data_IF_775657803146
#
_entry.id   IF_775657803146
#
_cell.length_a   1.000
_cell.length_b   1.000
_cell.length_c   1.000
_cell.angle_alpha   90.00
_cell.angle_beta   90.00
_cell.angle_gamma   90.00
#
_symmetry.space_group_name_H-M   'P 1'
#
loop_
_entity.id
_entity.type
_entity.pdbx_description
1 polymer ?
#
# COMPACT_ATOMS: atom_id res chain seq x y z
N UNK A 1 2.31 -19.21 -40.09
CA UNK A 1 3.58 -18.89 -39.53
C UNK A 1 3.18 -17.74 -38.18
N UNK A 2 2.75 -16.82 -38.40
CA UNK A 2 2.57 -15.75 -37.17
C UNK A 2 2.45 -16.00 -35.82
N UNK A 3 1.09 -17.48 -36.08
CA UNK A 3 0.79 -17.61 -34.68
C UNK A 3 1.16 -18.53 -33.80
N UNK A 4 1.74 -19.22 -34.51
CA UNK A 4 3.05 -20.50 -34.13
C UNK A 4 4.29 -19.28 -33.29
N UNK A 5 4.56 -18.24 -33.70
CA UNK A 5 5.59 -17.42 -33.54
C UNK A 5 5.13 -16.18 -32.50
N UNK A 6 3.75 -15.96 -32.69
CA UNK A 6 3.32 -15.22 -31.42
C UNK A 6 3.68 -16.34 -30.06
N UNK A 7 2.95 -17.22 -30.40
CA UNK A 7 2.82 -18.44 -28.96
C UNK A 7 4.32 -18.86 -28.78
N UNK A 8 5.33 -19.01 -28.81
CA UNK A 8 6.74 -19.12 -28.43
C UNK A 8 6.81 -17.93 -28.10
N UNK A 9 7.02 -16.54 -28.42
CA UNK A 9 6.84 -15.24 -27.68
C UNK A 9 6.52 -15.21 -26.67
N UNK A 10 5.34 -15.01 -26.65
CA UNK A 10 4.44 -15.66 -25.07
C UNK A 10 4.98 -16.38 -24.23
N UNK A 11 5.25 -17.40 -24.50
CA UNK A 11 5.75 -18.74 -23.61
C UNK A 11 7.06 -18.09 -23.25
N UNK A 12 7.94 -17.68 -23.80
CA UNK A 12 8.94 -17.35 -23.75
C UNK A 12 9.10 -16.19 -22.52
N UNK A 13 8.45 -14.79 -22.89
CA UNK A 13 8.17 -14.18 -21.86
C UNK A 13 7.51 -14.49 -20.50
N UNK A 14 6.63 -15.38 -20.59
CA UNK A 14 6.27 -15.92 -18.98
C UNK A 14 7.56 -16.38 -18.74
N UNK A 15 8.01 -17.13 -19.06
CA UNK A 15 9.19 -17.59 -18.52
C UNK A 15 10.45 -17.32 -17.80
N UNK A 16 10.46 -16.13 -18.72
CA UNK A 16 11.49 -14.83 -18.41
C UNK A 16 10.78 -14.20 -17.07
N UNK A 17 9.82 -14.07 -17.15
CA UNK A 17 8.78 -12.82 -15.87
C UNK A 17 9.26 -14.10 -15.13
N UNK A 18 8.69 -15.26 -15.03
CA UNK A 18 8.74 -16.05 -13.64
C UNK A 18 10.69 -16.56 -13.15
N UNK A 19 11.32 -16.62 -13.83
CA UNK A 19 12.40 -16.34 -13.59
C UNK A 19 12.90 -14.98 -12.96
N UNK A 20 12.79 -14.08 -13.38
CA UNK A 20 13.12 -12.64 -12.99
C UNK A 20 12.09 -12.21 -11.59
N UNK A 21 10.65 -12.65 -12.11
CA UNK A 21 10.07 -12.56 -10.60
C UNK A 21 10.46 -13.12 -9.34
N UNK A 22 10.69 -14.14 -9.29
CA UNK A 22 11.42 -15.01 -8.17
C UNK A 22 12.67 -14.81 -7.83
N UNK A 23 13.19 -14.25 -8.65
CA UNK A 23 14.89 -13.35 -8.51
C UNK A 23 14.68 -12.44 -7.41
N UNK A 24 13.73 -11.45 -8.44
CA UNK A 24 13.57 -9.59 -7.73
C UNK A 24 12.81 -10.09 -5.79
N UNK A 25 11.68 -11.35 -6.46
CA UNK A 25 11.41 -11.57 -5.14
C UNK A 25 12.72 -11.88 -4.10
N UNK A 26 13.12 -12.57 -4.36
CA UNK A 26 14.64 -12.81 -2.83
C UNK A 26 14.85 -11.68 -2.71
N UNK A 27 15.59 -11.20 -3.88
CA UNK A 27 16.40 -9.90 -3.11
C UNK A 27 15.58 -9.12 -1.90
N UNK A 28 14.44 -8.36 -2.38
CA UNK A 28 13.58 -7.87 -1.37
C UNK A 28 13.28 -8.44 -0.23
N UNK A 29 12.95 -10.12 -0.03
CA UNK A 29 12.63 -10.81 0.90
C UNK A 29 14.07 -11.02 1.78
N UNK A 30 15.12 -10.59 1.52
CA UNK A 30 16.44 -10.56 1.96
C UNK A 30 16.78 -9.63 2.83
N UNK A 31 16.22 -8.08 2.15
CA UNK A 31 16.21 -6.47 2.58
C UNK A 31 15.39 -6.79 3.78
N UNK A 32 13.89 -7.14 3.47
CA UNK A 32 13.25 -7.47 4.52
C UNK A 32 13.73 -8.09 5.56
N UNK A 33 13.90 -8.83 5.58
CA UNK A 33 13.99 -10.26 6.80
C UNK A 33 15.34 -9.21 7.49
N UNK A 34 16.22 -9.00 6.55
CA UNK A 34 17.40 -8.53 7.38
C UNK A 34 17.08 -6.93 8.12
N UNK A 35 15.77 -6.27 7.82
CA UNK A 35 15.25 -5.44 8.64
C UNK A 35 14.57 -5.56 9.81
N UNK A 36 13.61 -6.37 9.35
CA UNK A 36 12.66 -7.67 10.49
C UNK A 36 13.39 -7.72 11.69
N UNK A 37 14.91 -7.91 11.16
CA UNK A 37 15.89 -8.88 12.11
C UNK A 37 16.93 -7.89 12.81
N UNK A 38 16.99 -7.01 12.42
CA UNK A 38 17.89 -5.50 12.98
C UNK A 38 16.38 -4.49 13.99
N UNK A 39 15.47 -4.86 13.47
CA UNK A 39 14.47 -3.99 14.00
C UNK A 39 13.49 -5.12 15.38
N UNK A 40 14.19 -6.18 15.66
CA UNK A 40 13.48 -6.96 16.41
C UNK A 40 13.45 -6.38 17.42
N UNK A 41 12.69 -6.18 18.44
CA UNK A 41 12.23 -5.60 19.96
C UNK A 41 12.26 -6.46 21.03
N UNK A 42 13.47 -6.45 21.49
CA UNK A 42 13.27 -7.68 22.12
C UNK A 42 12.88 -7.56 23.54
N UNK A 43 13.18 -6.24 24.29
CA UNK A 43 12.28 -6.05 25.90
C UNK A 43 11.83 -4.31 25.35
N UNK A 44 10.93 -4.41 26.32
CA UNK A 44 10.04 -3.25 26.71
C UNK A 44 10.21 -2.89 28.23
N UNK A 45 9.97 -1.39 28.60
CA UNK A 45 9.81 -0.69 29.53
C UNK A 45 8.39 -0.52 29.54
N UNK A 46 7.67 -1.11 30.44
CA UNK A 46 6.31 -0.81 30.99
C UNK A 46 6.16 -0.48 32.89
N UNK A 47 5.72 0.59 32.80
CA UNK A 47 5.75 1.29 34.22
C UNK A 47 6.98 0.77 35.42
N UNK A 48 7.84 0.86 34.60
CA UNK A 48 9.23 0.80 34.85
C UNK A 48 10.18 -1.00 35.62
N UNK A 49 9.45 -1.31 35.10
CA UNK A 49 9.54 -2.88 34.58
C UNK A 49 10.17 -2.88 33.16
N UNK A 50 10.87 -4.15 33.06
CA UNK A 50 11.53 -5.12 31.78
C UNK A 50 11.06 -5.92 31.75
N UNK A 51 9.99 -5.86 30.70
CA UNK A 51 9.67 -6.94 30.10
C UNK A 51 10.06 -7.48 28.41
N UNK A 52 10.61 -9.06 28.64
CA UNK A 52 11.18 -9.71 27.85
C UNK A 52 10.02 -10.67 27.16
N UNK A 53 9.08 -10.91 27.89
CA UNK A 53 8.43 -11.82 26.98
C UNK A 53 7.67 -11.70 26.06
N UNK A 54 7.63 -12.73 25.36
CA UNK A 54 6.76 -12.15 23.69
C UNK A 54 5.65 -11.67 23.56
N UNK A 55 4.92 -12.75 24.37
CA UNK A 55 3.42 -12.73 24.26
C UNK A 55 3.14 -11.31 25.46
N UNK A 56 3.60 -10.46 26.18
CA UNK A 56 3.75 -9.97 27.14
C UNK A 56 3.64 -8.44 26.25
N UNK A 57 5.01 -8.54 25.84
CA UNK A 57 5.24 -6.79 25.02
C UNK A 57 4.30 -7.27 23.71
N UNK A 58 4.19 -8.51 22.95
CA UNK A 58 2.97 -8.09 21.92
C UNK A 58 1.54 -7.62 22.29
N UNK A 59 1.06 -7.53 23.59
CA UNK A 59 0.00 -7.38 23.84
C UNK A 59 0.32 -5.82 24.48
N UNK A 60 1.39 -5.62 25.13
CA UNK A 60 1.50 -4.42 25.52
C UNK A 60 1.73 -3.17 24.33
N UNK A 61 2.62 -3.47 23.50
CA UNK A 61 2.42 -2.70 21.87
C UNK A 61 0.87 -2.67 21.57
N UNK A 62 -0.05 -4.21 21.59
CA UNK A 62 -1.88 -3.78 21.07
C UNK A 62 -2.40 -2.82 21.73
N UNK A 63 -1.95 -2.82 23.20
CA UNK A 63 -2.46 -1.58 24.02
C UNK A 63 -2.34 -0.28 24.04
N UNK A 64 -0.96 -0.03 23.68
CA UNK A 64 -0.41 1.10 23.96
C UNK A 64 -1.39 1.81 22.48
N UNK A 65 -1.40 1.37 21.31
CA UNK A 65 -1.57 1.68 20.03
C UNK A 65 -3.26 1.86 20.10
N UNK A 66 -3.68 0.82 20.55
CA UNK A 66 -5.46 0.54 20.97
C UNK A 66 -6.36 1.68 21.37
N UNK A 67 -5.09 1.92 22.73
CA UNK A 67 -5.33 3.36 23.40
C UNK A 67 -5.85 4.75 22.25
N UNK A 68 -4.26 4.89 21.70
CA UNK A 68 -4.13 5.71 21.18
C UNK A 68 -4.85 5.79 19.44
N UNK A 69 -5.40 4.75 18.79
CA UNK A 69 -6.03 5.34 18.16
C UNK A 69 -7.45 5.15 18.58
N UNK A 70 -8.01 5.34 19.88
CA UNK A 70 -9.11 5.51 20.14
C UNK A 70 -9.67 6.43 19.35
N UNK A 71 -11.44 6.37 18.80
CA UNK A 71 -11.77 7.47 18.23
C UNK A 71 -11.88 8.51 19.66
N UNK A 72 -11.46 9.55 20.09
CA UNK A 72 -12.09 10.10 21.17
C UNK A 72 -13.84 10.42 21.47
N UNK A 73 -14.76 9.89 20.36
CA UNK A 73 -15.81 10.60 20.56
C UNK A 73 -16.27 11.83 19.67
N UNK A 74 -17.19 12.04 19.22
CA UNK A 74 -17.88 13.50 18.79
C UNK A 74 -17.16 14.67 18.66
N UNK A 75 -15.97 15.03 19.24
CA UNK A 75 -14.68 15.90 18.76
C UNK A 75 -13.94 15.48 18.08
N UNK A 76 -14.48 15.29 16.69
CA UNK A 76 -13.98 15.63 15.13
C UNK A 76 -13.49 16.91 15.06
N UNK A 77 -12.34 16.91 15.49
CA UNK A 77 -11.32 18.19 15.18
C UNK A 77 -12.15 18.78 14.13
N UNK A 78 -13.43 20.33 14.48
CA UNK A 78 -13.64 21.15 13.39
C UNK A 78 -11.90 21.92 13.25
N UNK A 79 -12.12 21.65 11.27
CA UNK A 79 -11.22 22.15 10.67
C UNK A 79 -12.35 23.36 10.29
N UNK A 80 -11.59 24.14 10.96
CA UNK A 80 -12.44 25.64 10.83
C UNK A 80 -11.90 26.18 10.09
N UNK A 81 -11.49 25.91 8.68
CA UNK A 81 -10.55 26.37 7.48
C UNK A 81 -11.87 26.36 6.28
N UNK A 82 -11.96 27.33 5.69
CA UNK A 82 -12.85 26.61 4.28
C UNK A 82 -11.47 26.29 3.32
N UNK A 83 -11.99 25.12 2.92
CA UNK A 83 -10.61 25.35 1.68
C UNK A 83 -11.49 25.84 0.51
N UNK A 84 -10.08 26.55 0.06
CA UNK A 84 -10.42 27.61 -1.07
C UNK A 84 -10.69 27.11 -2.21
N UNK A 85 -10.34 25.54 -2.88
CA UNK A 85 -10.69 24.89 -3.86
C UNK A 85 -11.24 23.52 -3.41
N UNK A 86 -13.00 23.75 -3.29
CA UNK A 86 -13.48 22.97 -3.45
C UNK A 86 -14.34 22.67 -4.47
N UNK A 87 -14.49 21.57 -4.59
CA UNK A 87 -15.24 20.91 -6.11
C UNK A 87 -16.45 21.49 -5.81
N UNK A 88 -17.38 21.77 -7.39
CA UNK A 88 -18.43 22.53 -7.87
C UNK A 88 -19.33 20.76 -7.57
N UNK A 89 -20.98 20.93 -7.12
CA UNK A 89 -21.67 19.77 -7.43
C UNK A 89 -21.24 18.85 -8.91
N UNK A 90 -21.36 20.07 -10.14
CA UNK A 90 -21.08 19.19 -11.56
C UNK A 90 -19.59 18.50 -11.28
N UNK A 91 -18.50 19.10 -10.93
CA UNK A 91 -16.82 18.47 -11.20
C UNK A 91 -17.31 16.91 -9.76
N UNK A 92 -17.80 17.20 -9.36
CA UNK A 92 -17.71 15.93 -8.05
C UNK A 92 -19.07 14.71 -8.96
N UNK A 93 -19.83 14.80 -9.75
CA UNK A 93 -20.82 14.07 -10.45
C UNK A 93 -19.75 13.54 -11.76
N UNK A 94 -19.06 14.60 -12.32
CA UNK A 94 -18.11 14.23 -13.14
C UNK A 94 -17.16 13.25 -12.68
N UNK A 95 -16.61 13.26 -11.98
CA UNK A 95 -15.54 12.88 -10.82
C UNK A 95 -16.08 11.46 -10.59
N UNK A 96 -17.49 10.61 -9.86
CA UNK A 96 -18.76 9.89 -9.55
C UNK A 96 -18.66 9.25 -11.01
N UNK A 97 -18.70 9.51 -12.13
CA UNK A 97 -18.98 9.04 -13.19
C UNK A 97 -18.26 7.94 -13.70
N UNK A 98 -19.53 7.27 -14.49
CA UNK A 98 -18.32 5.46 -14.79
C UNK A 98 -17.27 5.83 -16.13
N UNK A 99 -16.11 5.21 -15.89
CA UNK A 99 -15.39 5.91 -17.40
C UNK A 99 -15.87 5.28 -18.46
N UNK A 100 -15.63 5.86 -19.41
CA UNK A 100 -16.26 5.77 -21.38
C UNK A 100 -15.21 5.45 -22.08
N UNK A 101 -15.61 4.33 -22.79
CA UNK A 101 -14.35 3.98 -23.88
C UNK A 101 -13.89 5.18 -24.38
N UNK A 102 -14.15 6.47 -24.75
CA UNK A 102 -14.14 7.57 -25.15
C UNK A 102 -12.78 8.32 -24.58
N UNK A 103 -12.72 8.20 -22.99
CA UNK A 103 -12.41 8.69 -22.00
C UNK A 103 -10.71 7.72 -22.30
N UNK A 104 -11.07 6.43 -22.19
CA UNK A 104 -9.70 5.86 -22.38
C UNK A 104 -9.28 5.52 -23.40
N UNK A 105 -9.87 5.63 -24.61
CA UNK A 105 -9.18 6.07 -26.02
C UNK A 105 -8.31 7.19 -25.82
N UNK A 106 -9.09 8.59 -25.20
CA UNK A 106 -8.41 9.92 -25.19
C UNK A 106 -7.01 9.90 -24.49
N UNK A 107 -7.03 9.18 -23.07
CA UNK A 107 -5.99 9.26 -22.03
C UNK A 107 -4.86 8.03 -23.09
N UNK A 108 -4.91 7.03 -23.22
CA UNK A 108 -4.16 6.38 -24.08
C UNK A 108 -3.40 6.94 -25.38
N UNK A 109 -3.99 8.16 -25.94
CA UNK A 109 -3.28 8.42 -27.21
C UNK A 109 -3.06 10.27 -26.51
N UNK A 110 -3.16 10.50 -25.19
CA UNK A 110 -3.11 11.78 -25.18
C UNK A 110 -1.92 11.31 -23.87
N UNK A 111 -1.50 10.38 -23.89
CA UNK A 111 0.40 10.26 -23.02
C UNK A 111 0.88 10.24 -23.59
N UNK A 112 1.23 10.65 -24.84
CA UNK A 112 2.36 10.73 -26.15
C UNK A 112 2.65 11.70 -26.15
N UNK A 113 2.35 12.97 -25.88
CA UNK A 113 2.88 14.49 -26.01
C UNK A 113 4.22 14.57 -25.47
#
# INVERSE_FOLDING_TARGET
MLKKEIRTWTLDYKRQQAIEGDENSKYFHAIINKKRANLSIKVVMVDGDWIDDPDLIKHEFRSHFADRFQDPGSSRGSLNFLFPNCFSNDQILDLESPISKDEIRTAVWGCGV
#
